data_IF_246026690921
#
_entry.id   IF_246026690921
#
_cell.length_a   1.000
_cell.length_b   1.000
_cell.length_c   1.000
_cell.angle_alpha   90.00
_cell.angle_beta   90.00
_cell.angle_gamma   90.00
#
_symmetry.space_group_name_H-M   'P 1'
#
loop_
_entity.id
_entity.type
_entity.pdbx_description
1 polymer ?
#
# COMPACT_ATOMS: atom_id res chain seq x y z
N UNK A 1 -9.76 -7.27 -31.97
CA UNK A 1 -10.05 -7.14 -30.04
C UNK A 1 -9.34 -5.90 -30.09
N UNK A 2 -10.24 -5.18 -29.25
CA UNK A 2 -9.76 -3.72 -29.07
C UNK A 2 -9.06 -3.89 -27.63
N UNK A 3 -7.95 -3.69 -27.52
CA UNK A 3 -7.32 -2.95 -26.49
C UNK A 3 -7.74 -1.37 -25.76
N UNK A 4 -8.39 -1.73 -24.80
CA UNK A 4 -9.23 -0.42 -23.77
C UNK A 4 -7.48 -0.03 -22.94
N UNK A 5 -7.61 1.43 -23.07
CA UNK A 5 -6.89 1.93 -21.98
C UNK A 5 -7.58 1.33 -20.63
N UNK A 6 -6.57 1.72 -19.58
CA UNK A 6 -6.88 0.92 -18.58
C UNK A 6 -6.00 1.81 -17.27
N UNK A 7 -6.79 1.69 -16.40
CA UNK A 7 -5.36 2.39 -14.70
C UNK A 7 -6.16 1.04 -13.64
N UNK A 8 -4.84 0.57 -13.69
CA UNK A 8 -4.89 -0.31 -12.44
C UNK A 8 -3.88 0.25 -11.16
N UNK A 9 -4.99 0.61 -10.33
CA UNK A 9 -4.15 1.73 -8.92
C UNK A 9 -4.21 0.54 -7.67
N UNK A 10 -3.26 0.93 -6.61
CA UNK A 10 -4.08 0.32 -5.44
C UNK A 10 -3.17 1.08 -4.43
N UNK A 11 -4.18 1.65 -3.79
CA UNK A 11 -4.23 2.50 -2.94
C UNK A 11 -4.08 1.90 -1.29
N UNK A 12 -2.86 1.83 -0.49
CA UNK A 12 -2.88 1.60 1.14
C UNK A 12 -2.70 2.78 1.67
N UNK A 13 -3.13 2.48 3.31
CA UNK A 13 -3.03 3.59 4.22
C UNK A 13 -2.87 2.80 4.80
N UNK A 14 -2.45 3.56 6.09
CA UNK A 14 -1.39 2.57 7.61
C UNK A 14 -1.63 3.37 8.98
N UNK A 15 -1.90 3.20 10.02
CA UNK A 15 -1.50 3.63 10.90
C UNK A 15 -1.27 2.42 12.42
N UNK A 16 -0.73 2.81 12.94
CA UNK A 16 0.08 1.68 13.95
C UNK A 16 0.17 2.42 15.38
N UNK A 17 -0.45 1.36 16.10
CA UNK A 17 -0.26 2.07 17.71
C UNK A 17 0.47 0.40 18.54
N UNK A 18 1.11 0.40 18.81
CA UNK A 18 2.38 -0.42 18.90
C UNK A 18 2.35 -0.73 20.87
N UNK A 19 1.93 0.28 21.48
CA UNK A 19 2.10 0.60 22.94
C UNK A 19 0.55 0.38 23.03
N UNK A 20 -0.59 0.58 22.52
CA UNK A 20 -1.82 0.38 22.66
C UNK A 20 -2.27 -1.34 21.89
N UNK A 21 -0.95 -1.89 21.33
CA UNK A 21 -0.92 -3.21 20.39
C UNK A 21 -2.48 -2.78 19.32
N UNK A 22 -2.36 -1.69 18.89
CA UNK A 22 -3.63 -1.43 17.53
C UNK A 22 -2.88 -1.18 16.43
N UNK A 23 -3.77 -1.71 15.11
CA UNK A 23 -3.32 -1.15 13.72
C UNK A 23 -4.63 -0.46 13.27
N UNK A 24 -4.82 0.19 11.90
CA UNK A 24 -5.56 0.11 11.25
C UNK A 24 -4.91 -0.04 9.65
N UNK A 25 -5.29 -0.68 9.06
CA UNK A 25 -4.98 -0.45 7.34
C UNK A 25 -6.29 -0.27 6.58
N UNK A 26 -6.19 0.57 5.65
CA UNK A 26 -7.13 0.31 4.33
C UNK A 26 -6.78 0.65 3.33
N UNK A 27 -7.01 -0.34 2.34
CA UNK A 27 -6.76 -0.63 1.04
C UNK A 27 -7.42 -0.83 -0.05
N UNK A 28 -7.59 0.35 -1.14
CA UNK A 28 -8.25 0.84 -2.15
C UNK A 28 -7.91 0.02 -3.69
N UNK A 29 -8.55 -0.99 -4.11
CA UNK A 29 -7.86 -1.20 -5.48
C UNK A 29 -8.60 -0.83 -6.66
N UNK A 30 -8.36 -1.14 -8.25
CA UNK A 30 -8.75 -0.50 -9.10
C UNK A 30 -10.13 -1.18 -9.14
N UNK A 31 -10.40 -2.49 -8.83
CA UNK A 31 -11.97 -2.81 -9.05
C UNK A 31 -12.87 -2.43 -7.65
N UNK A 32 -12.24 -0.83 -6.94
CA UNK A 32 -13.34 -0.13 -6.34
C UNK A 32 -13.36 -1.24 -4.63
N UNK A 33 -12.96 -2.29 -4.65
CA UNK A 33 -12.85 -3.00 -3.35
C UNK A 33 -12.24 -2.37 -2.45
N UNK A 34 -12.75 -1.80 -1.27
CA UNK A 34 -12.32 -0.99 -0.20
C UNK A 34 -12.59 -2.39 0.68
N UNK A 35 -10.94 -2.34 1.45
CA UNK A 35 -10.73 -3.53 2.20
C UNK A 35 -10.32 -2.68 3.85
N UNK A 36 -10.90 -2.57 4.56
CA UNK A 36 -10.41 -1.96 6.07
C UNK A 36 -10.02 -2.78 7.40
N UNK A 37 -8.80 -3.09 7.35
CA UNK A 37 -8.66 -4.23 8.58
C UNK A 37 -8.19 -3.11 10.07
N UNK A 38 -8.59 -3.94 10.87
CA UNK A 38 -8.60 -3.38 12.28
C UNK A 38 -8.29 -4.26 13.41
N UNK A 39 -6.98 -4.28 13.49
CA UNK A 39 -6.06 -5.12 14.83
C UNK A 39 -6.19 -4.39 16.25
N UNK A 40 -6.64 -5.36 17.26
CA UNK A 40 -6.97 -4.69 18.54
C UNK A 40 -6.89 -6.43 19.39
N UNK A 41 -6.82 -6.09 20.50
CA UNK A 41 -6.61 -7.12 22.00
C UNK A 41 -6.65 -8.68 21.14
N UNK A 42 -5.63 -8.85 20.42
CA UNK A 42 -5.22 -10.26 19.71
C UNK A 42 -6.08 -10.58 18.43
N UNK A 43 -7.13 -9.62 18.58
CA UNK A 43 -8.07 -9.82 17.35
C UNK A 43 -8.49 -9.24 16.08
N UNK A 44 -8.22 -9.94 15.14
CA UNK A 44 -8.14 -8.63 13.81
C UNK A 44 -9.71 -9.33 12.75
N UNK A 45 -10.35 -7.76 12.56
CA UNK A 45 -11.59 -7.67 12.05
C UNK A 45 -11.65 -6.99 10.88
N UNK A 46 -11.67 -7.91 9.82
CA UNK A 46 -11.54 -7.14 8.40
C UNK A 46 -12.95 -6.87 7.83
N UNK A 47 -13.35 -5.87 7.49
CA UNK A 47 -14.27 -5.35 7.23
C UNK A 47 -14.08 -5.27 4.74
N UNK A 48 -15.08 -5.71 4.39
CA UNK A 48 -14.64 -5.98 2.50
C UNK A 48 -16.24 -5.07 2.36
N UNK A 49 -16.07 -3.55 1.76
CA UNK A 49 -16.76 -3.00 0.97
C UNK A 49 -17.05 -3.15 -0.51
N UNK A 50 -17.10 -4.18 -1.24
CA UNK A 50 -17.55 -4.33 -2.78
C UNK A 50 -18.10 -3.01 -3.69
N UNK A 51 -18.30 -2.77 -4.66
CA UNK A 51 -19.00 -1.64 -5.18
C UNK A 51 -20.79 -1.78 -5.14
N UNK A 52 -20.90 -2.64 -5.46
CA UNK A 52 -22.20 -3.11 -5.14
C UNK A 52 -22.78 -3.18 -3.99
N UNK A 53 -22.05 -2.37 -2.62
CA UNK A 53 -22.51 -2.23 -1.33
C UNK A 53 -22.66 -3.60 -0.59
N UNK A 54 -22.63 -4.60 -0.75
CA UNK A 54 -22.63 -5.99 0.06
C UNK A 54 -21.26 -5.82 0.56
N UNK A 55 -21.38 -5.22 2.00
CA UNK A 55 -20.31 -5.17 3.21
C UNK A 55 -20.39 -6.84 3.60
N UNK A 56 -18.85 -7.34 3.41
CA UNK A 56 -18.83 -8.35 4.55
C UNK A 56 -17.89 -8.31 5.51
N UNK A 57 -17.85 -9.01 6.57
CA UNK A 57 -17.03 -8.93 7.92
C UNK A 57 -15.83 -10.24 7.73
N UNK A 58 -14.96 -10.24 8.34
CA UNK A 58 -14.14 -11.71 8.71
C UNK A 58 -12.99 -11.13 10.26
N UNK A 59 -13.79 -11.76 10.88
CA UNK A 59 -13.41 -11.78 12.04
C UNK A 59 -12.23 -12.96 12.59
N UNK A 60 -11.16 -12.81 12.84
CA UNK A 60 -9.89 -13.72 13.36
C UNK A 60 -9.09 -13.61 14.36
N UNK A 61 -8.94 -14.74 15.67
CA UNK A 61 -8.04 -14.34 16.11
C UNK A 61 -6.41 -14.19 15.22
N UNK A 62 -6.04 -13.40 15.98
CA UNK A 62 -5.01 -12.54 14.93
C UNK A 62 -3.78 -11.99 15.95
N UNK A 63 -2.67 -12.34 17.00
CA UNK A 63 -1.95 -11.34 17.61
C UNK A 63 -0.91 -10.35 16.67
N UNK A 64 -0.89 -8.91 17.36
CA UNK A 64 -0.53 -8.16 16.70
C UNK A 64 1.44 -8.71 16.04
N UNK A 65 0.91 -8.84 14.57
CA UNK A 65 2.82 -8.99 14.40
C UNK A 65 2.72 -7.49 13.46
N UNK A 66 3.62 -6.64 14.13
CA UNK A 66 4.10 -5.62 13.68
C UNK A 66 3.94 -5.30 12.03
N UNK A 67 4.81 -6.82 11.50
CA UNK A 67 5.44 -6.79 10.62
C UNK A 67 4.26 -7.02 9.42
N UNK A 68 3.04 -7.82 9.80
CA UNK A 68 1.98 -7.24 9.54
C UNK A 68 1.44 -6.61 8.08
N UNK A 69 1.88 -5.76 9.26
CA UNK A 69 1.15 -4.16 9.22
C UNK A 69 2.45 -2.53 8.60
N UNK A 70 3.34 -3.64 8.26
CA UNK A 70 4.53 -2.58 7.71
C UNK A 70 4.15 -2.44 6.09
N UNK A 71 3.22 -2.71 5.65
CA UNK A 71 3.07 -2.77 3.82
C UNK A 71 4.58 -3.64 3.30
N UNK A 72 5.08 -4.38 4.08
CA UNK A 72 6.30 -4.54 3.57
C UNK A 72 6.19 -5.74 2.07
N UNK A 73 5.17 -6.13 1.99
CA UNK A 73 4.45 -6.63 0.81
C UNK A 73 4.40 -5.72 -0.21
N UNK A 74 4.81 -4.86 -0.41
CA UNK A 74 4.13 -3.28 -1.16
C UNK A 74 5.35 -2.86 -1.36
N UNK A 75 6.12 -2.49 -0.29
CA UNK A 75 7.59 -1.84 0.63
C UNK A 75 8.73 -2.52 -0.44
N UNK A 76 8.66 -3.66 -0.21
CA UNK A 76 10.16 -4.94 -0.25
C UNK A 76 10.50 -4.86 -1.57
N UNK A 77 9.50 -4.92 -2.99
CA UNK A 77 9.89 -5.15 -4.05
C UNK A 77 10.86 -3.83 -4.49
N UNK A 78 9.99 -2.66 -4.17
CA UNK A 78 10.44 -1.59 -4.70
C UNK A 78 11.84 -0.96 -4.06
N UNK A 79 12.31 -1.42 -2.62
CA UNK A 79 13.28 -0.81 -1.77
C UNK A 79 14.08 -1.81 -2.30
N UNK A 80 14.06 -3.35 -3.06
CA UNK A 80 15.23 -4.93 -3.31
C UNK A 80 15.42 -4.54 -4.62
N UNK A 81 14.55 -4.22 -5.60
CA UNK A 81 14.86 -4.32 -6.64
C UNK A 81 15.06 -2.73 -7.58
N UNK A 82 15.01 -1.61 -6.90
CA UNK A 82 14.87 -0.42 -7.84
C UNK A 82 16.09 0.19 -7.13
N UNK A 83 17.05 0.69 -8.14
CA UNK A 83 17.99 1.83 -7.53
C UNK A 83 17.61 2.96 -7.56
N UNK A 84 17.66 3.57 -6.20
CA UNK A 84 17.59 5.14 -6.23
C UNK A 84 18.85 6.13 -6.22
N UNK A 85 18.44 7.17 -6.64
CA UNK A 85 19.55 7.88 -6.61
C UNK A 85 19.81 8.77 -5.11
N UNK A 86 20.42 9.56 -5.24
CA UNK A 86 21.29 10.71 -4.13
C UNK A 86 19.43 11.39 -3.20
N UNK A 87 19.45 11.66 -1.55
CA UNK A 87 18.24 11.67 -1.02
C UNK A 87 17.98 13.36 -1.49
N UNK A 88 17.04 13.39 -1.76
CA UNK A 88 16.34 15.29 -1.66
C UNK A 88 16.09 15.58 -0.33
N UNK A 89 16.59 16.23 0.34
CA UNK A 89 15.91 16.57 1.95
C UNK A 89 15.50 17.33 2.03
N UNK A 90 14.57 17.48 3.07
CA UNK A 90 12.91 18.35 2.81
C UNK A 90 12.87 18.55 4.68
N UNK A 91 12.98 19.53 4.97
CA UNK A 91 13.11 20.14 6.72
C UNK A 91 12.36 20.91 6.55
N UNK A 92 10.81 20.69 7.96
CA UNK A 92 9.63 21.47 8.18
C UNK A 92 9.36 20.81 9.69
N UNK A 93 8.58 21.58 10.37
CA UNK A 93 8.43 21.71 11.87
C UNK A 93 7.75 20.25 12.63
N UNK A 94 7.19 18.92 11.49
CA UNK A 94 7.58 18.15 11.70
C UNK A 94 8.21 17.33 11.54
N UNK A 95 9.23 17.64 11.35
CA UNK A 95 10.95 16.62 11.27
C UNK A 95 11.46 16.47 9.65
N UNK A 96 12.56 16.01 10.03
CA UNK A 96 13.33 15.90 8.59
C UNK A 96 12.96 14.80 7.89
N UNK A 97 12.82 15.09 6.44
CA UNK A 97 12.41 14.21 5.08
C UNK A 97 13.11 13.45 3.90
N UNK A 98 13.80 12.15 3.64
CA UNK A 98 14.38 11.91 2.97
C UNK A 98 13.82 11.34 1.58
N UNK A 99 13.46 11.95 0.58
CA UNK A 99 12.78 11.27 -0.49
C UNK A 99 13.70 11.19 -1.35
N UNK A 100 13.52 9.78 -1.96
CA UNK A 100 14.05 8.61 -3.10
C UNK A 100 13.45 9.03 -4.01
N UNK A 101 13.87 9.32 -5.38
CA UNK A 101 13.65 8.91 -7.03
C UNK A 101 14.39 7.62 -7.64
N UNK A 102 13.57 7.13 -8.67
CA UNK A 102 14.00 6.26 -9.59
C UNK A 102 13.01 6.49 -11.43
N UNK A 103 13.54 6.85 -12.10
CA UNK A 103 12.60 7.07 -13.47
C UNK A 103 13.50 5.53 -14.13
N UNK A 104 14.10 4.80 -13.97
CA UNK A 104 14.38 3.90 -14.59
C UNK A 104 14.75 2.61 -13.16
N UNK A 105 14.50 1.23 -13.88
CA UNK A 105 14.93 -0.07 -13.08
C UNK A 105 15.17 -1.13 -14.18
N UNK A 106 15.87 -1.91 -13.79
CA UNK A 106 16.48 -3.17 -14.53
C UNK A 106 14.99 -3.54 -14.89
N UNK A 107 14.71 -4.22 -16.33
CA UNK A 107 13.81 -4.69 -16.64
C UNK A 107 13.28 -6.05 -15.97
N UNK A 108 14.46 -7.15 -15.44
CA UNK A 108 14.76 -7.68 -14.93
C UNK A 108 13.45 -7.78 -13.61
N UNK A 109 13.46 -6.17 -13.05
CA UNK A 109 12.71 -5.82 -11.57
C UNK A 109 11.03 -6.07 -12.26
N UNK A 110 10.24 -5.57 -13.15
CA UNK A 110 9.09 -5.13 -13.31
C UNK A 110 7.97 -6.16 -13.37
N UNK A 111 8.84 -7.64 -13.36
CA UNK A 111 7.75 -9.14 -12.86
C UNK A 111 7.46 -8.75 -11.58
N UNK A 112 8.68 -8.50 -10.86
CA UNK A 112 8.68 -8.21 -9.19
C UNK A 112 7.74 -6.93 -8.49
N UNK A 113 8.06 -6.13 -9.58
CA UNK A 113 7.07 -4.64 -9.12
C UNK A 113 5.41 -4.66 -9.32
N UNK A 114 5.07 -5.37 -10.62
CA UNK A 114 4.06 -4.91 -10.96
C UNK A 114 2.94 -6.36 -11.32
N UNK A 115 3.98 -7.37 -10.82
CA UNK A 115 3.51 -8.81 -10.90
C UNK A 115 3.58 -9.41 -12.88
N UNK A 116 3.77 -10.56 -12.23
CA UNK A 116 4.36 -12.10 -12.70
C UNK A 116 3.56 -12.13 -14.69
N UNK A 117 2.46 -11.30 -14.55
CA UNK A 117 1.73 -11.04 -16.18
C UNK A 117 2.30 -9.98 -17.10
N UNK A 118 2.75 -9.21 -16.55
CA UNK A 118 3.71 -8.21 -16.84
C UNK A 118 5.25 -8.18 -18.19
N UNK A 119 5.28 -8.15 -19.48
CA UNK A 119 6.38 -8.09 -19.93
C UNK A 119 7.10 -7.00 -19.84
N UNK A 120 8.18 -7.46 -19.33
CA UNK A 120 9.04 -5.98 -18.98
C UNK A 120 9.59 -5.13 -20.49
N UNK A 121 9.60 -5.81 -21.33
CA UNK A 121 9.39 -5.47 -23.02
C UNK A 121 8.74 -4.53 -23.56
N UNK A 122 7.15 -4.36 -22.56
CA UNK A 122 6.12 -3.48 -23.30
C UNK A 122 6.45 -2.07 -21.98
N UNK A 123 6.51 -2.39 -21.25
CA UNK A 123 7.24 -1.24 -20.42
C UNK A 123 7.66 -0.18 -20.73
N UNK A 124 7.33 1.18 -21.35
CA UNK A 124 7.39 2.29 -21.69
C UNK A 124 8.13 3.68 -21.02
N UNK A 125 7.52 3.65 -19.88
CA UNK A 125 7.58 4.22 -18.29
C UNK A 125 7.44 3.97 -17.39
N UNK A 126 8.34 4.32 -16.30
CA UNK A 126 8.69 4.08 -14.71
C UNK A 126 9.20 5.16 -14.53
N UNK A 127 8.04 5.36 -13.05
CA UNK A 127 8.64 6.15 -11.86
C UNK A 127 8.27 5.28 -10.29
N UNK A 128 9.43 5.64 -9.54
CA UNK A 128 9.24 5.28 -8.11
C UNK A 128 9.82 6.41 -7.38
N UNK A 129 9.39 5.95 -5.98
CA UNK A 129 10.06 7.02 -5.56
C UNK A 129 9.14 6.62 -3.91
N UNK A 130 9.95 6.57 -2.90
CA UNK A 130 9.82 6.70 -1.44
C UNK A 130 10.37 7.86 -0.60
N UNK A 131 9.24 8.18 0.39
CA UNK A 131 9.83 8.95 1.82
C UNK A 131 10.01 8.97 2.68
N UNK A 132 11.58 8.51 3.55
CA UNK A 132 11.60 8.33 4.88
C UNK A 132 11.95 9.75 5.80
N UNK A 133 11.28 9.36 7.03
CA UNK A 133 11.56 10.39 7.75
C UNK A 133 13.08 10.24 8.68
N UNK A 134 13.11 10.82 9.88
CA UNK A 134 14.54 10.89 10.26
C UNK A 134 14.63 9.65 11.52
N UNK A 135 13.20 8.42 11.38
CA UNK A 135 13.50 7.51 12.40
C UNK A 135 13.58 6.15 11.05
N UNK A 136 13.92 6.40 10.24
CA UNK A 136 13.62 5.41 8.73
C UNK A 136 12.45 5.06 8.72
N UNK A 137 11.64 5.73 9.04
CA UNK A 137 9.97 5.16 8.57
C UNK A 137 9.39 5.49 7.17
N UNK A 138 9.16 4.49 6.24
CA UNK A 138 8.75 4.47 5.34
C UNK A 138 7.39 5.32 5.63
N UNK A 139 7.17 6.87 4.97
CA UNK A 139 6.21 7.65 5.12
C UNK A 139 4.94 7.53 3.55
N UNK A 140 5.90 7.45 2.87
CA UNK A 140 5.25 7.26 1.34
C UNK A 140 6.08 6.19 0.84
N UNK A 141 5.32 5.53 -0.37
CA UNK A 141 5.97 4.60 -1.54
C UNK A 141 5.20 5.06 -2.65
N UNK A 142 5.40 5.21 -3.74
CA UNK A 142 5.21 4.96 -4.79
C UNK A 142 5.24 5.02 -6.06
N UNK A 143 5.24 3.54 -7.13
CA UNK A 143 5.30 3.24 -8.64
C UNK A 143 4.55 3.60 -9.36
N UNK A 144 4.88 4.46 -10.54
CA UNK A 144 4.05 3.93 -11.73
C UNK A 144 4.33 3.64 -12.75
N UNK A 145 3.74 2.72 -14.06
CA UNK A 145 4.29 2.02 -14.79
C UNK A 145 3.14 2.01 -15.77
N UNK A 146 3.79 2.40 -17.01
CA UNK A 146 2.66 2.75 -18.17
C UNK A 146 3.06 1.33 -19.48
N UNK A 147 2.56 0.26 -19.35
CA UNK A 147 2.59 -0.77 -20.43
C UNK A 147 1.54 -0.75 -21.16
N UNK A 148 2.46 -1.05 -22.13
CA UNK A 148 1.89 -1.46 -23.44
C UNK A 148 0.89 -2.51 -23.56
N UNK A 149 -0.41 -2.54 -24.48
CA UNK A 149 -0.96 -4.02 -24.64
C UNK A 149 -1.61 -3.74 -25.88
N UNK A 150 -1.12 -4.65 -26.94
CA UNK A 150 -1.83 -4.80 -27.92
C UNK A 150 -1.68 -3.19 -28.57
N UNK A 151 -3.07 -2.51 -28.65
CA UNK A 151 -3.55 -1.18 -29.26
C UNK A 151 -3.67 -0.23 -28.07
N UNK A 152 -3.46 -0.47 -26.88
CA UNK A 152 -3.54 0.49 -25.84
C UNK A 152 -3.11 0.58 -24.93
N UNK A 153 -2.71 1.85 -23.68
CA UNK A 153 -2.06 1.64 -22.67
C UNK A 153 -2.58 1.01 -21.34
N UNK A 154 -2.30 0.42 -20.72
CA UNK A 154 -2.20 -0.27 -18.86
C UNK A 154 -0.92 0.76 -18.32
N UNK A 155 -2.04 1.53 -17.58
CA UNK A 155 -1.27 2.25 -16.30
C UNK A 155 -1.15 1.62 -15.35
N UNK A 156 -0.15 1.40 -14.55
CA UNK A 156 -0.07 0.57 -13.05
C UNK A 156 0.28 1.47 -11.97
N UNK A 157 -0.63 1.58 -11.15
CA UNK A 157 -0.56 2.58 -9.69
C UNK A 157 -0.24 2.20 -8.71
N UNK A 158 0.67 2.27 -8.02
CA UNK A 158 0.83 1.79 -6.43
C UNK A 158 0.79 2.85 -5.42
N UNK A 159 0.26 3.12 -4.58
CA UNK A 159 0.78 4.26 -3.20
C UNK A 159 0.08 3.83 -2.05
N UNK A 160 1.27 4.10 -1.30
CA UNK A 160 1.57 3.48 0.11
C UNK A 160 1.31 4.78 1.03
N UNK A 161 0.67 5.00 2.12
CA UNK A 161 1.30 5.83 3.10
C UNK A 161 1.05 5.54 4.25
N UNK A 162 2.09 5.81 5.30
CA UNK A 162 1.98 5.15 6.59
C UNK A 162 1.57 7.17 7.27
N UNK A 163 0.62 7.26 7.88
CA UNK A 163 0.24 7.88 8.52
C UNK A 163 1.03 8.29 9.91
N UNK A 164 0.95 7.13 10.71
CA UNK A 164 1.49 6.88 11.68
C UNK A 164 2.00 5.59 12.47
N UNK A 165 2.95 5.68 12.78
CA UNK A 165 4.02 4.76 13.63
C UNK A 165 4.30 4.99 14.65
N UNK A 166 3.22 4.85 16.15
CA UNK A 166 3.89 5.40 17.32
C UNK A 166 3.35 6.51 17.68
N UNK A 167 2.92 7.57 16.95
CA UNK A 167 2.90 8.72 16.69
C UNK A 167 1.50 9.16 16.82
N UNK A 168 0.46 8.37 17.07
CA UNK A 168 -0.97 8.71 17.08
C UNK A 168 -1.48 7.13 17.57
N UNK A 169 -2.80 7.59 18.60
CA UNK A 169 -3.53 6.32 19.57
C UNK A 169 -4.35 6.18 17.90
N UNK A 170 -4.42 4.45 17.88
CA UNK A 170 -5.42 4.13 16.81
C UNK A 170 -6.35 3.84 17.56
N UNK A 171 -7.82 4.86 16.98
CA UNK A 171 -8.96 4.55 17.51
C UNK A 171 -10.01 3.36 17.26
N UNK A 172 -10.95 2.65 17.87
CA UNK A 172 -11.82 1.90 17.32
C UNK A 172 -12.39 2.16 15.84
N UNK A 173 -12.55 1.82 14.64
CA UNK A 173 -13.59 2.13 13.92
C UNK A 173 -14.64 1.84 13.81
N UNK A 174 -16.00 3.02 13.35
CA UNK A 174 -16.97 2.92 13.46
C UNK A 174 -17.78 1.29 13.70
N UNK A 175 -17.28 0.85 12.30
CA UNK A 175 -18.02 -0.46 12.25
C UNK A 175 -17.67 -1.73 13.30
N UNK A 176 -16.73 -1.61 14.03
CA UNK A 176 -16.28 -2.54 14.98
C UNK A 176 -17.27 -3.22 15.44
N UNK A 177 -18.39 -2.77 16.19
CA UNK A 177 -19.64 -3.39 16.85
C UNK A 177 -20.30 -4.55 15.54
N UNK A 178 -20.32 -3.79 14.61
CA UNK A 178 -20.81 -4.68 13.54
C UNK A 178 -20.34 -5.55 12.88
N UNK A 179 -18.86 -6.05 13.18
CA UNK A 179 -18.01 -6.85 12.92
C UNK A 179 -18.00 -7.65 14.16
N UNK A 180 -17.97 -7.40 15.17
CA UNK A 180 -18.19 -8.17 16.21
C UNK A 180 -19.19 -8.90 16.48
N UNK A 181 -20.56 -8.51 15.71
CA UNK A 181 -22.07 -9.37 15.92
C UNK A 181 -22.03 -10.11 14.79
N UNK A 182 -21.53 -10.32 14.03
CA UNK A 182 -21.02 -10.98 12.60
C UNK A 182 -20.19 -12.18 12.74
N UNK A 183 -19.20 -12.65 13.91
CA UNK A 183 -18.55 -13.32 14.15
C UNK A 183 -19.74 -14.63 15.19
N UNK A 184 -20.38 -15.30 14.67
CA UNK A 184 -21.07 -16.24 15.15
C UNK A 184 -20.29 -17.20 16.13
#
# INVERSE_FOLDING_TARGET
MLADDGTESVQQLQSVDLAGERALVAVNDSERVERTTYLADGTRYTRVTPPDGNVSYNVTDAPLQPRTFTGISFISPALTNVSYGAANVTETDAGTFYGYRAASVDRSAFRNLLGPSIDPGNVTDFDAGFVVDEDGVVRRLSYQAAVERGNGTLIVDVRLRTYAIDEVEVSPPPWLDEARESDP
#
